data_IF_654795338047
#
_entry.id   IF_654795338047
#
_cell.length_a   1.000
_cell.length_b   1.000
_cell.length_c   1.000
_cell.angle_alpha   90.00
_cell.angle_beta   90.00
_cell.angle_gamma   90.00
#
_symmetry.space_group_name_H-M   'P 1'
#
loop_
_entity.id
_entity.type
_entity.pdbx_description
1 polymer ?
#
# COMPACT_ATOMS: atom_id res chain seq x y z
N UNK A 1 1.66 44.98 -41.46
CA UNK A 1 2.58 43.69 -41.00
C UNK A 1 2.41 43.35 -39.80
N UNK A 2 1.53 44.18 -38.70
CA UNK A 2 1.49 43.75 -37.60
C UNK A 2 0.24 43.06 -37.39
N UNK A 3 -0.68 42.42 -38.27
CA UNK A 3 -1.33 41.26 -38.15
C UNK A 3 -0.95 40.08 -38.70
N UNK A 4 0.14 39.54 -39.58
CA UNK A 4 0.35 38.49 -39.71
C UNK A 4 1.06 38.08 -38.55
N UNK A 5 1.92 38.92 -38.14
CA UNK A 5 3.01 38.27 -36.53
C UNK A 5 2.23 37.82 -35.71
N UNK A 6 0.65 38.66 -35.76
CA UNK A 6 0.13 37.94 -34.42
C UNK A 6 -1.02 37.06 -34.84
N UNK A 7 -1.35 37.17 -36.40
CA UNK A 7 -2.22 35.20 -36.33
C UNK A 7 -0.64 34.32 -36.11
N UNK A 8 0.56 34.35 -36.77
CA UNK A 8 1.32 33.24 -36.58
C UNK A 8 1.63 33.26 -35.17
N UNK A 9 1.50 33.98 -34.46
CA UNK A 9 1.62 34.21 -32.89
C UNK A 9 0.32 32.61 -32.21
N UNK A 10 -0.77 33.42 -32.47
CA UNK A 10 -1.98 32.63 -32.01
C UNK A 10 -1.78 31.21 -32.69
N UNK A 11 -1.68 30.99 -33.69
CA UNK A 11 -1.21 29.28 -34.28
C UNK A 11 -0.23 28.86 -33.57
N UNK A 12 1.27 29.03 -32.86
CA UNK A 12 2.29 28.60 -32.79
C UNK A 12 1.73 28.21 -31.78
N UNK A 13 1.17 29.09 -30.30
CA UNK A 13 0.72 29.22 -29.07
C UNK A 13 -0.33 27.88 -28.96
N UNK A 14 -1.56 28.41 -30.16
CA UNK A 14 -2.82 27.35 -30.30
C UNK A 14 -2.04 25.98 -30.26
N UNK A 15 -1.18 25.15 -31.15
CA UNK A 15 -0.85 24.39 -31.71
C UNK A 15 0.25 23.78 -30.17
N UNK A 16 0.57 24.08 -29.64
CA UNK A 16 1.74 23.99 -28.62
C UNK A 16 0.59 23.80 -27.61
N UNK A 17 -0.53 24.10 -27.28
CA UNK A 17 -1.89 23.89 -26.15
C UNK A 17 -2.36 22.68 -26.71
N UNK A 18 -2.53 22.71 -27.77
CA UNK A 18 -3.94 21.59 -28.61
C UNK A 18 -2.48 20.32 -28.32
N UNK A 19 -1.46 20.11 -28.37
CA UNK A 19 -0.73 18.86 -28.41
C UNK A 19 -0.79 18.66 -26.59
N UNK A 20 -0.31 19.79 -26.04
CA UNK A 20 0.74 19.28 -24.77
C UNK A 20 -0.89 19.05 -23.64
N UNK A 21 -2.34 19.70 -23.51
CA UNK A 21 -3.06 18.89 -22.80
C UNK A 21 -3.42 17.42 -22.95
N UNK A 22 -3.86 17.16 -24.60
CA UNK A 22 -3.91 15.70 -24.65
C UNK A 22 -3.22 14.82 -24.28
N UNK A 23 -2.16 15.18 -24.41
CA UNK A 23 -0.73 13.93 -24.54
C UNK A 23 -0.46 13.90 -23.10
N UNK A 24 -0.58 15.45 -22.31
CA UNK A 24 -0.36 15.34 -20.58
C UNK A 24 -1.25 14.19 -20.20
N UNK A 25 -2.75 14.97 -20.20
CA UNK A 25 -3.77 14.18 -19.89
C UNK A 25 -3.37 12.29 -19.86
N UNK A 26 -3.27 12.31 -21.53
CA UNK A 26 -2.74 10.50 -21.43
C UNK A 26 -2.00 9.91 -20.92
N UNK A 27 -1.05 10.41 -21.01
CA UNK A 27 0.21 10.42 -20.12
C UNK A 27 0.16 10.13 -18.47
N UNK A 28 -0.59 10.88 -18.25
CA UNK A 28 -0.91 11.48 -16.39
C UNK A 28 -2.16 10.26 -16.28
N UNK A 29 -3.34 9.56 -17.46
CA UNK A 29 -3.89 8.59 -16.70
C UNK A 29 -3.39 7.82 -16.90
N UNK A 30 -2.74 7.00 -18.21
CA UNK A 30 -1.65 6.21 -17.97
C UNK A 30 -1.17 5.83 -16.99
N UNK A 31 -0.16 6.26 -16.13
CA UNK A 31 0.76 6.49 -15.31
C UNK A 31 -0.43 6.29 -14.10
N UNK A 32 -2.06 6.81 -13.45
CA UNK A 32 -2.36 6.58 -12.52
C UNK A 32 -3.26 5.39 -12.90
N UNK A 33 -3.66 5.22 -13.71
CA UNK A 33 -4.35 3.57 -13.67
C UNK A 33 -3.04 2.43 -13.35
N UNK A 34 -1.75 2.45 -13.93
CA UNK A 34 -1.11 1.54 -13.68
C UNK A 34 -0.79 1.63 -12.06
N UNK A 35 -0.59 2.52 -11.36
CA UNK A 35 -0.03 3.17 -10.03
C UNK A 35 -1.75 2.85 -9.37
N UNK A 36 -2.89 2.59 -9.57
CA UNK A 36 -4.31 2.00 -8.97
C UNK A 36 -4.44 0.18 -8.83
N UNK A 37 -3.83 -0.33 -9.91
CA UNK A 37 -4.20 -1.62 -9.84
C UNK A 37 -2.53 -2.46 -9.52
N UNK A 38 -3.04 -3.47 -8.44
CA UNK A 38 -4.07 -3.96 -8.34
C UNK A 38 -4.85 -3.31 -7.12
N UNK A 39 -4.55 -1.95 -6.40
CA UNK A 39 -4.66 -1.46 -4.34
C UNK A 39 -6.20 -1.13 -4.64
N UNK A 40 -6.07 -1.48 -3.24
CA UNK A 40 -7.77 -1.72 -2.45
C UNK A 40 -7.79 0.47 -3.17
N UNK A 41 -8.83 0.82 -3.00
CA UNK A 41 -9.57 2.01 -3.15
C UNK A 41 -9.57 2.91 -1.70
N UNK A 42 -8.19 3.16 -1.53
CA UNK A 42 -7.88 4.16 -0.56
C UNK A 42 -7.58 5.36 -0.73
N UNK A 43 -8.16 6.73 -0.15
CA UNK A 43 -7.71 8.10 -0.17
C UNK A 43 -5.85 8.37 -0.62
N UNK A 44 -5.61 7.71 0.73
CA UNK A 44 -4.04 7.95 0.34
C UNK A 44 -2.93 7.23 -0.46
N UNK A 45 -3.91 5.94 -1.09
CA UNK A 45 -3.13 5.67 -2.31
C UNK A 45 -3.96 6.33 -3.54
N UNK A 46 -5.45 7.23 -3.43
CA UNK A 46 -5.04 8.00 -5.02
C UNK A 46 -4.17 9.24 -4.62
N UNK A 47 -3.58 9.44 -3.43
CA UNK A 47 -2.88 10.80 -3.51
C UNK A 47 -1.39 10.28 -3.99
N UNK A 48 -0.93 9.09 -3.07
CA UNK A 48 0.45 8.46 -3.90
C UNK A 48 0.36 7.87 -5.32
N UNK A 49 -0.91 7.76 -5.99
CA UNK A 49 -0.89 7.66 -7.42
C UNK A 49 -0.42 8.93 -8.37
N UNK A 50 -1.58 10.15 -7.61
CA UNK A 50 -1.37 11.31 -8.31
C UNK A 50 0.14 11.59 -7.95
N UNK A 51 0.63 11.52 -7.11
CA UNK A 51 2.02 12.54 -7.30
C UNK A 51 2.94 11.65 -7.49
N UNK A 52 2.96 10.24 -7.58
CA UNK A 52 3.48 9.13 -8.54
C UNK A 52 3.84 9.49 -9.92
N UNK A 53 2.49 9.82 -10.20
CA UNK A 53 2.02 10.31 -12.19
C UNK A 53 2.57 11.49 -12.47
N UNK A 54 2.85 12.08 -11.26
CA UNK A 54 3.31 13.54 -12.04
C UNK A 54 5.04 13.28 -12.43
N UNK A 55 5.61 11.95 -11.71
CA UNK A 55 6.98 11.61 -12.08
C UNK A 55 6.86 11.15 -13.41
N UNK A 56 5.81 11.14 -14.12
CA UNK A 56 5.50 10.89 -15.84
C UNK A 56 5.50 12.31 -16.54
N UNK A 57 4.29 12.38 -15.53
CA UNK A 57 3.88 13.85 -16.71
C UNK A 57 5.25 14.54 -16.63
N UNK A 58 5.98 14.87 -15.22
CA UNK A 58 6.88 16.19 -15.07
C UNK A 58 8.11 16.30 -16.46
N UNK A 59 8.76 15.08 -16.54
CA UNK A 59 9.44 15.05 -17.88
C UNK A 59 8.99 15.75 -19.08
N UNK A 60 7.66 14.59 -19.45
CA UNK A 60 6.80 15.50 -20.64
C UNK A 60 6.06 17.04 -20.46
N UNK A 61 6.07 17.54 -19.45
CA UNK A 61 5.73 19.05 -19.55
C UNK A 61 6.82 19.84 -19.45
N UNK A 62 8.37 19.16 -19.22
CA UNK A 62 9.90 19.93 -18.89
C UNK A 62 9.88 19.84 -20.44
N UNK A 63 9.48 18.58 -21.15
CA UNK A 63 10.07 18.59 -22.45
C UNK A 63 9.46 19.41 -23.58
N UNK A 64 8.28 19.51 -23.49
CA UNK A 64 7.09 20.44 -24.46
C UNK A 64 7.29 21.55 -24.38
N UNK A 65 7.87 22.09 -22.81
CA UNK A 65 7.83 23.58 -22.50
C UNK A 65 8.99 23.93 -22.85
N UNK A 66 10.10 22.94 -23.04
CA UNK A 66 11.96 23.36 -23.56
C UNK A 66 11.55 23.50 -25.60
N UNK A 67 10.86 22.93 -25.84
CA UNK A 67 10.48 22.80 -27.06
C UNK A 67 9.38 24.06 -27.63
N UNK A 68 8.50 24.31 -26.83
CA UNK A 68 7.57 25.66 -27.20
C UNK A 68 8.60 26.65 -27.10
N UNK A 69 9.16 27.43 -26.31
CA UNK A 69 10.35 28.07 -25.77
C UNK A 69 11.48 27.94 -27.00
N UNK A 70 12.33 27.02 -27.22
CA UNK A 70 13.18 26.76 -28.66
C UNK A 70 12.48 27.26 -30.17
N UNK A 71 10.70 26.79 -30.19
CA UNK A 71 10.16 26.99 -30.99
C UNK A 71 9.89 28.82 -31.17
N UNK A 72 9.59 28.90 -29.85
CA UNK A 72 9.45 30.44 -30.20
C UNK A 72 10.32 31.77 -30.14
N UNK A 73 12.13 31.28 -29.86
CA UNK A 73 12.83 32.11 -29.74
C UNK A 73 12.94 32.93 -31.28
N UNK A 74 12.88 32.35 -32.57
CA UNK A 74 13.29 33.00 -33.32
C UNK A 74 12.10 34.43 -33.98
N UNK A 75 10.76 34.28 -32.75
CA UNK A 75 9.37 35.05 -32.96
C UNK A 75 10.65 36.39 -31.83
N UNK A 76 10.95 36.03 -31.09
CA UNK A 76 11.33 36.89 -30.28
C UNK A 76 11.86 38.65 -30.70
N UNK A 77 12.35 38.38 -31.58
CA UNK A 77 12.22 39.81 -32.48
C UNK A 77 11.27 40.43 -32.40
N UNK A 78 10.08 39.85 -33.12
CA UNK A 78 9.18 40.60 -32.99
C UNK A 78 8.78 41.32 -32.31
N UNK A 79 8.67 40.81 -30.67
CA UNK A 79 8.90 41.13 -29.09
C UNK A 79 9.40 42.65 -29.00
N UNK A 80 10.79 42.82 -29.11
CA UNK A 80 11.26 43.66 -28.97
C UNK A 80 11.29 45.08 -29.73
N UNK A 81 10.61 44.49 -30.60
CA UNK A 81 9.42 45.97 -31.66
C UNK A 81 8.69 46.86 -30.16
N UNK A 82 8.14 46.18 -29.78
CA UNK A 82 7.21 46.72 -28.62
C UNK A 82 7.81 47.08 -27.40
N UNK A 83 7.67 48.25 -27.10
CA UNK A 83 7.80 49.45 -25.67
C UNK A 83 7.58 48.51 -24.87
N UNK A 84 7.37 47.44 -24.43
CA UNK A 84 7.25 46.31 -23.14
C UNK A 84 8.28 45.77 -22.87
N UNK A 85 8.35 45.59 -21.63
CA UNK A 85 9.74 44.80 -20.96
C UNK A 85 9.85 43.62 -21.39
N UNK A 86 11.00 43.17 -21.71
CA UNK A 86 11.59 41.97 -22.55
C UNK A 86 11.41 40.73 -22.04
N UNK A 87 10.72 40.56 -20.33
CA UNK A 87 10.25 39.72 -19.48
C UNK A 87 8.76 39.27 -19.46
N UNK A 88 8.06 40.22 -19.88
CA UNK A 88 6.38 40.19 -20.12
C UNK A 88 6.33 38.49 -21.01
N UNK A 89 7.18 38.75 -22.36
CA UNK A 89 6.62 37.76 -22.97
C UNK A 89 7.12 36.54 -22.12
N UNK A 90 7.98 36.31 -21.79
CA UNK A 90 8.29 35.00 -20.78
C UNK A 90 7.24 34.65 -19.82
N UNK A 91 7.03 35.88 -19.57
CA UNK A 91 5.97 35.23 -18.05
C UNK A 91 4.79 35.29 -18.22
N UNK A 92 4.38 35.58 -19.63
CA UNK A 92 2.85 34.86 -20.62
C UNK A 92 3.21 33.72 -21.12
N UNK A 93 4.33 32.80 -21.50
CA UNK A 93 4.21 31.64 -22.20
C UNK A 93 4.26 30.98 -21.10
N UNK A 94 5.02 31.47 -19.81
CA UNK A 94 5.31 30.26 -18.53
C UNK A 94 3.51 30.27 -17.78
N UNK A 95 2.95 31.26 -17.67
CA UNK A 95 1.35 31.30 -17.25
C UNK A 95 0.59 30.51 -18.34
N UNK A 96 1.23 30.28 -19.48
CA UNK A 96 -0.06 29.66 -20.59
C UNK A 96 0.28 28.20 -20.41
N UNK A 97 1.50 27.63 -20.72
CA UNK A 97 2.06 26.60 -20.56
C UNK A 97 2.22 25.63 -18.93
N UNK A 98 2.47 26.64 -17.91
CA UNK A 98 1.87 26.09 -16.40
C UNK A 98 0.39 25.96 -16.42
N UNK A 99 -0.69 26.68 -17.04
CA UNK A 99 -2.05 26.57 -16.73
C UNK A 99 -2.60 25.30 -17.38
N UNK A 100 -1.64 25.00 -18.55
CA UNK A 100 -1.94 24.05 -20.03
C UNK A 100 -1.66 22.59 -19.08
N UNK A 101 -0.57 22.68 -18.73
CA UNK A 101 0.33 21.81 -17.87
C UNK A 101 -1.11 21.24 -16.43
N UNK A 102 -1.34 22.69 -15.89
CA UNK A 102 -2.77 22.24 -14.76
C UNK A 102 -4.04 21.69 -15.21
N UNK A 103 -4.76 22.23 -16.20
CA UNK A 103 -5.72 21.74 -16.63
C UNK A 103 -5.63 20.22 -16.75
N UNK A 104 -4.86 19.43 -17.56
CA UNK A 104 -4.43 18.98 -17.99
C UNK A 104 -4.28 17.62 -16.57
N UNK A 105 -3.28 18.07 -15.22
CA UNK A 105 -3.18 17.68 -14.04
C UNK A 105 -4.92 17.53 -13.47
N UNK A 106 -5.40 18.47 -13.58
CA UNK A 106 -7.05 18.32 -12.62
C UNK A 106 -8.12 17.18 -13.34
N UNK A 107 -7.90 17.75 -14.94
CA UNK A 107 -8.19 16.11 -16.00
C UNK A 107 -8.47 14.68 -14.75
N UNK A 108 -6.42 14.71 -14.99
CA UNK A 108 -6.38 13.53 -14.21
C UNK A 108 -6.91 13.29 -12.71
N UNK A 109 -6.11 14.18 -11.87
CA UNK A 109 -7.09 14.57 -10.79
C UNK A 109 -8.38 13.71 -10.75
N UNK A 110 -9.38 14.63 -11.37
CA UNK A 110 -10.86 14.31 -11.49
C UNK A 110 -11.20 12.96 -11.80
N UNK A 111 -10.98 12.17 -12.44
CA UNK A 111 -11.11 10.80 -13.26
C UNK A 111 -10.59 9.96 -11.87
N UNK A 112 -9.62 10.23 -11.26
CA UNK A 112 -9.15 9.37 -10.45
C UNK A 112 -9.60 9.39 -9.03
N UNK A 113 -10.41 10.96 -8.31
CA UNK A 113 -11.22 11.19 -7.19
C UNK A 113 -12.40 10.63 -7.96
N UNK A 114 -13.35 10.37 -8.79
CA UNK A 114 -14.07 9.70 -9.52
C UNK A 114 -14.33 8.12 -9.44
N UNK A 115 -13.00 7.75 -9.97
CA UNK A 115 -12.78 6.28 -9.59
C UNK A 115 -12.46 5.89 -8.09
N UNK A 116 -12.09 6.66 -7.08
CA UNK A 116 -11.81 6.49 -5.73
C UNK A 116 -13.56 6.10 -4.85
N UNK A 117 -14.24 7.65 -5.31
CA UNK A 117 -15.42 7.58 -4.64
C UNK A 117 -16.94 6.65 -5.24
N UNK A 118 -16.43 6.06 -6.90
CA UNK A 118 -16.92 4.54 -7.18
C UNK A 118 -16.61 3.26 -6.16
N UNK A 119 -15.27 3.47 -5.55
CA UNK A 119 -15.12 1.78 -5.32
C UNK A 119 -14.96 2.09 -4.02
N UNK A 120 -14.53 2.82 -3.38
CA UNK A 120 -14.98 2.47 -1.70
C UNK A 120 -14.52 3.72 -0.70
N UNK A 121 -14.97 4.57 0.37
CA UNK A 121 -14.25 5.77 0.99
C UNK A 121 -13.55 5.36 2.18
N UNK A 122 -12.54 4.60 2.04
CA UNK A 122 -11.42 4.33 3.32
C UNK A 122 -10.60 5.52 3.27
N UNK A 123 -10.66 6.20 4.58
CA UNK A 123 -9.55 7.41 4.89
C UNK A 123 -10.19 8.37 4.23
N UNK A 124 -9.23 9.81 4.19
CA UNK A 124 -9.73 10.83 3.78
C UNK A 124 -8.71 12.05 3.04
N UNK A 125 -9.45 12.63 2.26
CA UNK A 125 -8.71 13.49 0.94
C UNK A 125 -7.65 14.24 1.49
N UNK A 126 -6.17 14.30 1.21
CA UNK A 126 -5.31 15.30 1.07
C UNK A 126 -4.94 16.12 0.47
N UNK A 127 -5.71 17.10 0.28
CA UNK A 127 -5.36 18.24 -0.48
C UNK A 127 -3.80 18.81 -1.25
N UNK A 128 -3.01 18.77 0.26
CA UNK A 128 -2.02 19.18 0.06
C UNK A 128 -1.43 17.71 -0.70
N UNK A 129 -1.38 16.98 -0.81
CA UNK A 129 -0.72 16.10 -2.27
C UNK A 129 -0.73 16.59 -3.43
N UNK A 130 -2.24 16.62 -3.77
CA UNK A 130 -2.83 17.12 -4.65
C UNK A 130 -1.89 18.70 -5.43
N UNK A 131 -1.48 18.97 -4.57
CA UNK A 131 -1.43 20.38 -4.89
C UNK A 131 0.19 20.48 -4.46
N UNK A 132 0.75 19.78 -3.84
CA UNK A 132 2.23 19.08 -3.95
C UNK A 132 2.87 18.83 -5.28
N UNK A 133 1.72 17.85 -5.78
CA UNK A 133 1.73 17.37 -6.89
C UNK A 133 1.76 18.41 -8.68
N UNK A 134 0.92 19.65 -8.44
CA UNK A 134 0.98 20.74 -9.13
C UNK A 134 2.13 21.74 -8.97
N UNK A 135 2.06 21.29 -7.94
CA UNK A 135 3.16 22.15 -7.90
C UNK A 135 4.96 22.11 -8.21
N UNK A 136 5.04 20.64 -8.15
CA UNK A 136 5.88 19.87 -9.11
C UNK A 136 5.70 19.78 -10.35
N UNK A 137 4.60 20.10 -10.99
CA UNK A 137 4.33 19.69 -12.61
C UNK A 137 4.48 21.06 -12.99
N UNK A 138 4.23 22.65 -12.08
CA UNK A 138 4.56 23.40 -12.58
C UNK A 138 6.06 23.72 -12.51
N UNK A 139 6.60 23.39 -11.15
CA UNK A 139 8.42 23.67 -11.87
C UNK A 139 8.88 22.87 -12.68
N UNK A 140 8.57 21.98 -13.29
CA UNK A 140 8.86 21.36 -14.48
C UNK A 140 8.68 21.93 -15.95
N UNK A 141 7.64 22.43 -15.68
CA UNK A 141 7.06 23.53 -16.88
C UNK A 141 8.94 24.52 -17.35
N UNK A 142 8.51 25.00 -15.51
CA UNK A 142 9.62 26.17 -15.89
C UNK A 142 10.72 25.93 -15.78
N UNK A 143 11.46 25.20 -15.47
CA UNK A 143 12.81 24.59 -15.56
C UNK A 143 12.92 24.35 -17.29
N UNK A 144 11.79 22.77 -17.75
CA UNK A 144 12.01 23.16 -19.23
C UNK A 144 11.87 24.25 -19.96
N UNK A 145 10.78 24.90 -19.93
CA UNK A 145 10.81 26.34 -20.49
C UNK A 145 12.36 27.29 -20.63
N UNK A 146 12.68 27.68 -19.07
CA UNK A 146 13.92 28.54 -18.96
C UNK A 146 15.01 28.17 -19.74
N UNK A 147 14.99 26.10 -19.70
CA UNK A 147 16.61 25.29 -20.31
C UNK A 147 16.06 25.73 -22.01
N UNK A 148 15.15 25.71 -22.34
CA UNK A 148 14.97 25.72 -23.96
C UNK A 148 14.95 27.19 -24.26
N UNK A 149 15.09 28.34 -23.18
CA UNK A 149 15.43 29.56 -23.44
C UNK A 149 16.78 29.99 -23.55
N UNK A 150 17.93 29.20 -22.44
CA UNK A 150 18.90 29.31 -22.62
C UNK A 150 19.78 28.36 -23.25
N UNK A 151 19.40 27.31 -24.07
CA UNK A 151 19.70 26.62 -24.84
C UNK A 151 19.60 26.38 -25.83
N UNK A 152 19.11 26.90 -26.78
CA UNK A 152 18.28 27.04 -27.67
C UNK A 152 18.18 26.26 -28.96
N UNK A 153 18.74 24.85 -28.71
CA UNK A 153 19.03 24.27 -29.93
C UNK A 153 18.01 22.99 -30.13
N UNK A 154 17.31 22.52 -31.26
CA UNK A 154 15.95 21.70 -30.99
C UNK A 154 16.60 19.90 -30.60
N UNK A 155 17.86 19.32 -30.47
CA UNK A 155 17.84 18.78 -29.60
C UNK A 155 17.44 19.00 -27.70
N UNK A 156 17.38 19.87 -27.57
CA UNK A 156 17.22 20.41 -25.72
C UNK A 156 15.91 19.73 -25.42
N UNK A 157 15.04 19.47 -26.19
CA UNK A 157 13.58 19.14 -25.54
C UNK A 157 13.61 17.23 -25.03
N UNK A 158 14.65 17.02 -25.87
CA UNK A 158 14.85 15.29 -25.83
C UNK A 158 15.96 15.32 -24.94
N UNK A 159 16.87 16.20 -24.63
CA UNK A 159 17.95 16.29 -23.49
C UNK A 159 16.85 16.66 -22.36
N UNK A 160 16.29 17.25 -22.19
CA UNK A 160 15.22 17.90 -20.70
C UNK A 160 14.44 16.98 -20.82
N UNK A 161 13.66 16.03 -21.78
CA UNK A 161 13.24 14.51 -21.54
C UNK A 161 14.02 13.70 -20.66
N UNK A 162 15.56 13.21 -21.16
CA UNK A 162 15.67 12.49 -20.71
C UNK A 162 16.51 12.50 -19.70
N UNK A 163 16.96 13.54 -19.22
CA UNK A 163 17.35 14.12 -18.14
C UNK A 163 16.39 14.32 -16.83
N UNK A 164 15.44 14.82 -17.00
CA UNK A 164 13.94 14.62 -16.15
C UNK A 164 13.75 13.43 -15.80
N UNK A 165 13.64 12.64 -16.79
CA UNK A 165 13.16 11.14 -16.78
C UNK A 165 13.91 10.12 -15.81
N UNK A 166 15.38 10.43 -16.34
CA UNK A 166 16.61 9.74 -15.46
C UNK A 166 16.31 10.67 -13.98
N UNK A 167 16.68 11.24 -13.32
CA UNK A 167 15.94 12.00 -12.06
C UNK A 167 14.94 11.43 -11.90
N UNK A 168 14.13 11.48 -12.33
CA UNK A 168 12.49 10.46 -11.73
C UNK A 168 13.11 9.42 -11.49
N UNK A 169 13.50 8.61 -12.76
CA UNK A 169 14.07 7.04 -12.05
C UNK A 169 14.90 6.48 -11.45
N UNK A 170 16.07 7.39 -11.29
CA UNK A 170 17.28 7.43 -10.18
C UNK A 170 16.59 6.93 -8.53
N UNK A 171 15.35 8.23 -8.17
CA UNK A 171 14.92 8.52 -6.94
C UNK A 171 13.89 7.07 -6.85
N UNK A 172 14.23 5.84 -6.16
CA UNK A 172 13.94 4.95 -4.78
C UNK A 172 13.02 4.96 -3.70
N UNK A 173 11.40 4.91 -4.32
CA UNK A 173 11.01 5.10 -2.60
C UNK A 173 12.01 4.83 -1.21
N UNK A 174 11.68 5.44 -0.28
CA UNK A 174 12.68 5.31 1.21
C UNK A 174 13.44 5.02 1.42
N UNK A 175 14.34 4.84 -0.23
CA UNK A 175 15.86 4.85 0.43
C UNK A 175 16.56 6.16 0.83
N UNK A 176 16.59 7.01 0.32
CA UNK A 176 16.75 8.49 0.75
C UNK A 176 16.01 9.69 0.69
N UNK A 177 16.45 10.33 1.38
CA UNK A 177 15.84 11.95 1.65
C UNK A 177 15.23 12.80 0.67
N UNK A 178 16.01 12.39 -0.81
CA UNK A 178 16.22 12.91 -1.78
C UNK A 178 14.59 12.16 -2.81
N UNK A 179 14.22 11.29 -2.16
CA UNK A 179 12.88 10.82 -3.07
C UNK A 179 12.04 11.63 -2.43
N UNK A 180 12.12 12.53 -1.57
CA UNK A 180 11.12 13.37 -1.22
C UNK A 180 10.90 14.34 -1.83
N UNK A 181 11.91 15.02 -2.26
CA UNK A 181 12.20 16.08 -3.63
C UNK A 181 10.98 15.79 -4.65
N UNK A 182 10.16 17.16 -4.32
CA UNK A 182 9.19 17.39 -5.92
C UNK A 182 9.74 16.92 -7.36
N UNK A 183 9.03 15.78 -7.77
CA UNK A 183 7.73 15.35 -8.23
C UNK A 183 8.42 13.88 -7.28
N UNK A 184 7.88 13.61 -5.70
CA UNK A 184 8.44 12.61 -4.82
C UNK A 184 7.61 11.48 -5.13
N UNK A 185 8.87 10.36 -4.94
CA UNK A 185 8.81 9.55 -4.86
C UNK A 185 8.22 8.00 -4.34
N UNK A 186 7.06 8.52 -3.51
CA UNK A 186 6.16 7.76 -2.86
C UNK A 186 5.94 6.09 -2.80
N UNK A 187 6.39 5.27 -1.69
CA UNK A 187 5.95 3.89 -1.81
C UNK A 187 4.90 3.87 -1.99
N UNK A 188 4.13 2.43 -2.11
CA UNK A 188 2.19 2.05 -1.74
C UNK A 188 2.55 1.86 -0.45
N UNK A 189 1.66 2.19 0.19
CA UNK A 189 1.19 2.38 1.82
C UNK A 189 0.44 1.21 1.73
N UNK A 190 0.92 0.90 3.22
CA UNK A 190 0.06 -0.46 3.80
C UNK A 190 -1.28 0.28 4.48
N UNK A 191 -2.24 -0.22 4.56
CA UNK A 191 -3.58 -0.13 5.30
C UNK A 191 -3.22 0.59 6.81
N UNK A 192 -2.55 0.18 7.38
CA UNK A 192 -2.29 1.22 8.67
C UNK A 192 -1.39 2.05 9.03
N UNK A 193 -0.82 2.63 8.04
CA UNK A 193 -0.07 3.68 7.58
C UNK A 193 -0.78 4.69 6.47
N UNK A 194 -0.38 6.42 7.03
CA UNK A 194 -1.22 7.82 6.49
C UNK A 194 -0.07 8.47 6.30
N UNK A 195 -0.10 9.23 4.92
CA UNK A 195 0.32 10.46 4.79
C UNK A 195 0.85 11.39 5.58
N UNK A 196 1.78 11.64 5.77
CA UNK A 196 2.55 12.87 6.68
C UNK A 196 2.39 14.16 5.91
N UNK A 197 1.21 15.22 6.40
CA UNK A 197 0.68 15.98 5.83
C UNK A 197 1.79 17.39 5.34
N UNK A 198 2.71 17.37 7.01
CA UNK A 198 4.10 18.33 6.88
C UNK A 198 5.09 18.16 5.59
N UNK A 199 4.76 16.62 5.41
CA UNK A 199 6.05 16.55 4.20
C UNK A 199 5.60 17.01 2.79
N UNK A 200 4.13 17.08 2.42
CA UNK A 200 3.68 17.93 1.63
C UNK A 200 3.45 19.36 1.42
N UNK A 201 3.30 19.96 2.81
CA UNK A 201 3.63 20.95 2.96
C UNK A 201 4.77 21.76 2.61
N UNK A 202 5.96 21.07 3.05
CA UNK A 202 7.32 20.87 2.83
C UNK A 202 7.50 21.31 1.19
N UNK A 203 6.74 20.21 0.66
CA UNK A 203 7.03 19.70 -0.98
C UNK A 203 6.38 21.37 -1.70
N UNK A 204 5.25 21.25 -1.36
CA UNK A 204 4.67 22.71 -1.68
C UNK A 204 5.37 23.99 -1.81
N UNK A 205 6.14 24.29 -0.20
CA UNK A 205 6.75 25.22 -0.34
C UNK A 205 8.26 25.11 -0.86
N UNK A 206 9.14 24.12 -1.05
CA UNK A 206 9.88 23.94 -1.79
C UNK A 206 9.45 23.95 -3.38
N UNK A 207 8.86 23.65 -4.01
CA UNK A 207 8.32 23.84 -5.46
C UNK A 207 8.16 25.33 -5.77
N UNK A 208 7.22 25.48 -4.93
CA UNK A 208 6.70 26.86 -4.86
C UNK A 208 8.17 27.96 -4.95
N UNK A 209 8.96 28.07 -3.90
CA UNK A 209 10.40 28.84 -3.58
C UNK A 209 10.88 28.56 -5.20
N UNK A 210 11.48 27.64 -5.22
CA UNK A 210 12.10 27.28 -6.66
C UNK A 210 11.63 27.60 -8.00
N UNK A 211 10.19 27.87 -7.95
CA UNK A 211 9.86 28.27 -8.87
C UNK A 211 9.87 29.37 -9.00
N UNK A 212 9.38 30.24 -7.80
CA UNK A 212 9.79 31.61 -7.78
C UNK A 212 11.34 32.24 -7.89
N UNK A 213 12.26 31.66 -7.50
CA UNK A 213 13.74 32.03 -7.61
C UNK A 213 14.22 31.55 -8.93
N UNK A 214 13.68 30.32 -9.46
CA UNK A 214 14.10 30.47 -10.95
C UNK A 214 13.60 31.10 -12.35
N UNK A 215 11.87 32.08 -11.67
CA UNK A 215 11.37 32.92 -12.61
C UNK A 215 12.00 34.46 -12.27
N UNK A 216 12.34 34.49 -10.98
CA UNK A 216 12.83 36.52 -10.83
C UNK A 216 14.06 36.05 -11.08
N UNK A 217 15.01 35.04 -10.78
CA UNK A 217 16.69 35.01 -11.19
C UNK A 217 16.88 35.02 -12.75
N UNK A 218 15.99 34.60 -13.43
CA UNK A 218 15.11 34.74 -15.16
C UNK A 218 15.33 36.16 -15.25
N UNK A 219 14.11 36.76 -14.57
CA UNK A 219 13.51 38.10 -14.72
C UNK A 219 14.93 39.27 -14.28
N UNK A 220 15.42 39.07 -13.46
CA UNK A 220 16.79 39.73 -13.06
C UNK A 220 17.80 40.14 -13.94
N UNK A 221 17.74 38.17 -14.60
CA UNK A 221 19.11 38.35 -15.50
C UNK A 221 18.88 39.53 -16.67
N UNK A 222 17.49 39.13 -17.46
CA UNK A 222 17.04 39.66 -17.99
C UNK A 222 17.29 41.18 -18.29
N UNK A 223 16.69 41.59 -17.20
CA UNK A 223 15.82 42.99 -16.82
C UNK A 223 17.21 44.21 -16.27
N UNK A 224 18.39 43.02 -15.21
CA UNK A 224 18.90 44.08 -14.57
C UNK A 224 18.43 44.80 -13.39
N UNK A 225 17.68 44.26 -13.16
CA UNK A 225 17.12 45.25 -11.88
C UNK A 225 16.91 44.48 -10.46
N UNK A 226 18.18 45.23 -9.98
CA UNK A 226 18.17 44.93 -8.63
C UNK A 226 17.47 44.98 -7.36
N UNK A 227 16.01 45.25 -7.28
CA UNK A 227 14.92 45.68 -6.46
C UNK A 227 14.53 43.93 -6.14
N UNK A 228 14.78 43.44 -7.46
CA UNK A 228 14.25 42.05 -7.07
C UNK A 228 15.35 41.04 -6.39
N UNK A 229 16.03 41.33 -5.97
CA UNK A 229 17.61 40.66 -4.97
C UNK A 229 16.35 40.07 -3.68
N UNK A 230 15.96 41.08 -3.11
CA UNK A 230 15.11 40.92 -1.62
C UNK A 230 14.11 39.45 -2.12
N UNK A 231 13.21 39.40 -2.86
CA UNK A 231 11.94 38.49 -3.39
C UNK A 231 12.85 37.18 -3.28
N UNK A 232 14.11 37.36 -4.82
CA UNK A 232 14.49 36.07 -4.80
C UNK A 232 15.39 35.68 -3.67
N UNK A 233 16.21 36.07 -2.78
CA UNK A 233 16.35 35.90 -1.75
C UNK A 233 15.24 35.01 -0.23
N UNK A 234 14.37 35.51 -0.45
CA UNK A 234 13.22 35.26 0.23
C UNK A 234 12.89 33.71 -0.35
N UNK A 235 12.72 33.78 -1.65
CA UNK A 235 12.14 32.52 -2.49
C UNK A 235 13.62 31.08 -2.24
N UNK A 236 14.72 31.53 -2.35
CA UNK A 236 15.52 30.73 -1.96
C UNK A 236 15.55 30.38 -0.57
N UNK A 237 15.66 31.22 0.45
CA UNK A 237 15.46 30.59 1.95
C UNK A 237 14.36 30.08 2.06
N UNK A 238 13.13 30.29 1.47
CA UNK A 238 11.83 29.13 1.61
C UNK A 238 12.50 28.18 1.22
N UNK A 239 12.85 27.73 -0.27
CA UNK A 239 13.32 26.20 -0.69
C UNK A 239 14.55 25.87 0.29
N UNK A 240 15.56 26.35 0.96
CA UNK A 240 16.17 26.17 1.69
C UNK A 240 15.96 25.48 3.25
N UNK A 241 14.93 26.10 3.78
CA UNK A 241 13.97 25.89 4.98
C UNK A 241 13.12 24.50 4.59
N UNK A 242 12.38 24.65 3.50
CA UNK A 242 12.11 23.12 3.15
C UNK A 242 13.08 21.82 2.87
N UNK A 243 14.12 22.48 2.38
CA UNK A 243 14.96 21.55 2.01
C UNK A 243 15.67 20.67 2.86
N UNK A 244 15.98 21.55 4.05
CA UNK A 244 15.85 21.29 5.77
C UNK A 244 15.08 19.92 6.51
N UNK A 245 13.55 20.65 6.03
CA UNK A 245 13.07 19.82 6.93
C UNK A 245 12.18 18.74 6.22
N UNK A 246 12.67 17.91 4.80
CA UNK A 246 12.08 17.28 3.88
C UNK A 246 13.53 16.29 4.67
N UNK A 247 14.52 16.81 4.79
CA UNK A 247 15.91 15.62 5.11
C UNK A 247 16.05 15.21 6.47
N UNK A 248 15.15 16.15 7.21
CA UNK A 248 15.27 15.77 8.67
C UNK A 248 13.80 14.91 9.23
N UNK A 249 12.98 14.89 8.30
CA UNK A 249 11.99 13.77 7.77
C UNK A 249 12.02 12.22 8.44
N UNK A 250 11.51 11.78 9.06
CA UNK A 250 11.70 10.23 8.83
C UNK A 250 11.17 9.46 7.65
N UNK A 251 10.48 10.01 6.16
CA UNK A 251 9.81 9.71 5.22
C UNK A 251 8.11 10.31 5.83
N UNK A 252 7.94 10.31 4.28
CA UNK A 252 6.06 10.75 4.26
C UNK A 252 4.97 9.63 4.87
N UNK A 253 5.36 9.17 5.49
CA UNK A 253 4.63 7.48 6.04
C UNK A 253 4.43 7.40 7.50
N UNK A 254 3.35 7.61 7.64
CA UNK A 254 3.24 7.37 9.72
C UNK A 254 2.36 6.10 9.72
N UNK A 255 2.64 5.59 10.78
CA UNK A 255 1.22 4.46 11.57
C UNK A 255 0.22 5.26 11.93
N UNK A 256 -1.14 5.03 11.21
CA UNK A 256 -2.70 5.29 11.75
C UNK A 256 -3.52 4.29 12.20
N UNK A 257 -4.17 4.90 13.17
CA UNK A 257 -5.14 3.76 13.52
C UNK A 257 -6.34 3.69 13.04
N UNK A 258 -6.74 2.71 12.45
CA UNK A 258 -8.22 2.24 11.55
C UNK A 258 -9.29 2.08 12.66
N UNK A 259 -10.15 2.55 12.73
CA UNK A 259 -11.44 1.69 13.18
C UNK A 259 -11.87 0.58 12.96
N UNK A 260 -11.56 -0.01 13.27
CA UNK A 260 -12.04 -1.72 12.64
C UNK A 260 -13.55 -1.65 12.61
N UNK A 261 -13.69 -2.38 10.89
CA UNK A 261 -15.00 -2.94 10.90
C UNK A 261 -15.29 -4.34 11.44
N UNK A 262 -16.45 -4.54 12.18
CA UNK A 262 -16.42 -5.48 12.72
C UNK A 262 -17.55 -6.63 12.16
N UNK A 263 -17.95 -7.57 12.26
CA UNK A 263 -18.83 -8.41 11.99
C UNK A 263 -18.70 -9.74 12.97
N UNK A 264 -19.87 -9.01 13.69
CA UNK A 264 -19.84 -9.66 15.33
C UNK A 264 -20.34 -11.88 15.86
N UNK A 265 -21.03 -11.81 14.24
CA UNK A 265 -21.56 -13.14 14.88
C UNK A 265 -21.15 -14.60 13.68
N UNK A 266 -20.43 -15.28 13.59
CA UNK A 266 -21.05 -16.43 15.06
C UNK A 266 -19.65 -16.04 16.06
N UNK A 267 -18.79 -15.66 15.62
CA UNK A 267 -17.74 -14.95 16.08
C UNK A 267 -17.42 -13.70 16.14
N UNK A 268 -16.46 -12.55 16.37
CA UNK A 268 -16.57 -11.11 16.02
C UNK A 268 -15.11 -10.85 15.07
N UNK A 269 -15.15 -10.82 14.01
CA UNK A 269 -13.59 -10.71 13.06
C UNK A 269 -14.20 -9.08 12.63
N UNK A 270 -12.93 -8.18 13.17
CA UNK A 270 -12.64 -7.12 12.60
C UNK A 270 -11.04 -7.18 11.65
N UNK A 271 -11.45 -6.11 10.79
CA UNK A 271 -10.92 -6.06 9.95
C UNK A 271 -10.93 -4.32 9.45
N UNK A 272 -9.88 -3.89 8.91
CA UNK A 272 -9.43 -2.73 8.47
C UNK A 272 -10.93 -1.87 7.21
N UNK A 273 -11.36 -0.83 7.37
CA UNK A 273 -12.70 -0.48 6.56
C UNK A 273 -12.40 -1.02 5.14
N UNK A 274 -11.03 -0.48 4.59
CA UNK A 274 -10.67 -0.96 3.55
C UNK A 274 -11.17 -2.39 2.96
N UNK A 275 -10.99 -3.35 3.72
CA UNK A 275 -11.39 -4.65 3.37
C UNK A 275 -12.49 -4.99 3.93
N UNK A 276 -13.72 -3.97 4.02
CA UNK A 276 -15.35 -5.05 4.41
C UNK A 276 -15.47 -5.94 3.72
N UNK A 277 -15.49 -5.90 2.35
CA UNK A 277 -16.03 -7.04 1.71
C UNK A 277 -15.04 -8.36 2.08
N UNK A 278 -13.88 -8.30 2.74
CA UNK A 278 -13.48 -9.60 2.86
C UNK A 278 -13.67 -10.65 4.01
N UNK A 279 -14.63 -9.90 5.06
CA UNK A 279 -15.75 -10.24 6.01
C UNK A 279 -16.06 -11.64 5.60
N UNK A 280 -16.93 -11.76 4.78
CA UNK A 280 -18.12 -12.85 5.16
C UNK A 280 -16.99 -13.98 4.61
N UNK A 281 -16.03 -14.27 3.84
CA UNK A 281 -15.15 -15.31 3.58
C UNK A 281 -13.93 -15.33 4.63
N UNK A 282 -13.47 -14.47 5.34
CA UNK A 282 -12.41 -14.62 5.96
C UNK A 282 -13.39 -15.25 7.60
N UNK A 283 -14.86 -14.66 7.85
CA UNK A 283 -15.74 -15.49 9.04
C UNK A 283 -16.03 -16.81 8.60
N UNK A 284 -17.09 -16.97 7.38
CA UNK A 284 -16.41 -18.94 6.94
C UNK A 284 -15.17 -19.34 6.89
N UNK A 285 -14.29 -19.23 6.89
CA UNK A 285 -13.03 -19.81 7.10
C UNK A 285 -12.59 -19.98 8.19
N UNK A 286 -12.60 -18.87 9.04
CA UNK A 286 -12.53 -19.30 10.49
C UNK A 286 -13.26 -19.88 11.56
N UNK A 287 -14.78 -19.62 11.43
CA UNK A 287 -15.63 -20.70 12.44
C UNK A 287 -15.23 -21.95 12.78
N UNK A 288 -14.69 -22.92 11.52
CA UNK A 288 -14.51 -24.16 11.99
C UNK A 288 -13.49 -24.04 12.77
N UNK A 289 -12.12 -23.43 12.12
CA UNK A 289 -11.36 -23.33 13.32
C UNK A 289 -10.99 -23.28 15.23
N UNK A 290 -12.45 -22.11 14.83
CA UNK A 290 -12.66 -21.67 16.42
C UNK A 290 -13.49 -22.50 16.90
N UNK A 291 -14.25 -23.38 16.38
CA UNK A 291 -15.70 -24.34 16.67
C UNK A 291 -13.77 -25.55 17.26
N UNK A 292 -13.09 -25.50 16.66
CA UNK A 292 -12.15 -27.00 17.02
C UNK A 292 -11.51 -26.98 17.83
N UNK A 293 -10.63 -25.13 18.58
CA UNK A 293 -10.49 -24.58 19.37
C UNK A 293 -10.87 -24.81 20.51
N UNK A 294 -12.18 -24.59 20.51
CA UNK A 294 -13.29 -24.12 21.73
C UNK A 294 -12.87 -24.96 22.56
N UNK A 295 -12.78 -24.55 24.07
CA UNK A 295 -12.44 -25.22 25.58
C UNK A 295 -10.64 -25.98 25.38
N UNK A 296 -10.25 -25.20 24.17
CA UNK A 296 -8.81 -25.36 24.63
C UNK A 296 -8.15 -23.71 25.10
N UNK A 297 -6.36 -24.02 25.51
CA UNK A 297 -6.09 -22.72 25.89
C UNK A 297 -6.04 -21.78 24.65
N UNK A 298 -6.27 -22.20 23.72
CA UNK A 298 -6.07 -21.64 22.46
C UNK A 298 -7.36 -21.27 21.94
N UNK A 299 -8.62 -21.23 22.64
CA UNK A 299 -10.01 -20.60 22.19
C UNK A 299 -9.47 -19.16 22.26
N UNK A 300 -10.73 -18.89 20.61
CA UNK A 300 -10.70 -17.64 20.82
C UNK A 300 -11.84 -17.08 20.00
N UNK A 301 -12.53 -15.69 20.69
CA UNK A 301 -14.06 -14.99 20.12
C UNK A 301 -14.26 -14.35 19.58
N UNK A 302 -12.60 -13.89 18.92
CA UNK A 302 -12.28 -12.47 18.24
C UNK A 302 -11.32 -12.49 17.26
N UNK A 303 -11.43 -12.22 16.21
CA UNK A 303 -10.47 -12.55 15.45
C UNK A 303 -10.01 -10.68 14.66
N UNK A 304 -8.58 -9.76 14.36
CA UNK A 304 -8.82 -8.86 14.69
C UNK A 304 -7.53 -8.54 13.62
N UNK A 305 -7.19 -8.23 12.45
CA UNK A 305 -6.77 -7.78 11.75
C UNK A 305 -5.50 -7.02 12.30
N UNK A 306 -4.36 -6.96 12.20
CA UNK A 306 -3.08 -6.26 12.73
C UNK A 306 -2.16 -5.63 11.62
N UNK A 307 -1.68 -4.92 11.75
CA UNK A 307 -0.48 -3.96 11.22
C UNK A 307 0.50 -5.75 10.48
N UNK A 308 1.30 -5.95 9.34
CA UNK A 308 2.10 -6.76 9.28
C UNK A 308 3.13 -7.00 10.28
N UNK A 309 3.58 -5.58 10.57
CA UNK A 309 4.80 -5.74 11.38
C UNK A 309 4.80 -5.94 13.21
N UNK A 310 3.30 -6.01 13.08
CA UNK A 310 2.67 -6.86 14.51
C UNK A 310 2.76 -8.70 14.95
N UNK A 311 3.18 -9.28 15.28
CA UNK A 311 3.46 -10.60 15.39
C UNK A 311 2.19 -11.30 15.34
N UNK A 312 1.64 -12.29 14.36
CA UNK A 312 0.53 -13.35 14.69
C UNK A 312 0.48 -13.84 16.06
N UNK A 313 -0.78 -13.77 16.95
CA UNK A 313 -0.69 -14.36 18.28
C UNK A 313 -1.95 -14.42 18.54
N UNK A 314 -2.08 -15.78 19.47
CA UNK A 314 -3.48 -15.85 19.60
C UNK A 314 -3.24 -16.24 21.26
N UNK A 315 -3.83 -14.85 21.64
CA UNK A 315 -3.94 -14.55 22.96
C UNK A 315 -5.59 -14.00 23.56
N UNK A 316 -5.77 -14.19 25.08
CA UNK A 316 -7.11 -13.67 25.68
C UNK A 316 -8.10 -13.92 24.67
N UNK A 317 -8.23 -14.87 24.10
CA UNK A 317 -9.58 -15.17 23.27
C UNK A 317 -9.55 -14.34 22.20
N UNK A 318 -8.56 -13.67 21.88
CA UNK A 318 -7.91 -12.64 19.96
C UNK A 318 -6.90 -13.67 19.31
N UNK A 319 -7.16 -13.57 18.36
CA UNK A 319 -6.66 -14.02 17.42
C UNK A 319 -6.26 -13.09 16.77
N UNK A 320 -5.12 -12.56 16.41
CA UNK A 320 -4.30 -11.69 15.78
C UNK A 320 -3.89 -12.13 14.33
N UNK A 321 -4.68 -11.11 13.42
CA UNK A 321 -4.30 -11.97 11.69
C UNK A 321 -4.16 -10.86 10.84
N UNK A 322 -2.81 -10.86 9.70
CA UNK A 322 -2.48 -10.34 8.58
C UNK A 322 -3.19 -10.57 7.21
N UNK A 323 -3.92 -9.48 7.25
CA UNK A 323 -4.55 -9.60 5.85
C UNK A 323 -3.84 -8.92 4.37
N UNK A 324 -3.36 -9.18 3.71
CA UNK A 324 -3.50 -8.88 2.27
C UNK A 324 -4.29 -7.61 2.14
N UNK A 325 -3.92 -6.22 1.27
CA UNK A 325 -4.42 -5.59 0.68
C UNK A 325 -5.06 -6.33 -0.45
N UNK A 326 -4.12 -6.99 -1.79
CA UNK A 326 -4.73 -7.49 -2.92
C UNK A 326 -5.59 -8.50 -2.55
N UNK A 327 -6.08 -8.88 -1.06
CA UNK A 327 -7.02 -10.04 -1.85
C UNK A 327 -6.85 -11.64 -2.01
N UNK A 328 -5.50 -11.36 -2.27
CA UNK A 328 -4.96 -12.65 -3.14
C UNK A 328 -5.80 -14.04 -3.43
N UNK A 329 -5.68 -14.94 -4.04
CA UNK A 329 -6.44 -15.87 -3.93
C UNK A 329 -5.95 -16.59 -2.86
N UNK A 330 -7.16 -17.42 -1.94
CA UNK A 330 -6.89 -18.31 -0.83
C UNK A 330 -6.03 -17.16 0.44
N UNK A 331 -6.35 -16.11 0.56
CA UNK A 331 -6.16 -14.85 1.68
C UNK A 331 -6.81 -15.45 3.17
N UNK A 332 -8.22 -15.67 2.77
CA UNK A 332 -9.01 -15.95 4.41
C UNK A 332 -7.96 -17.59 4.41
N UNK A 333 -7.99 -18.34 3.69
CA UNK A 333 -7.36 -19.56 4.15
C UNK A 333 -5.51 -19.46 4.86
N UNK A 334 -4.85 -18.25 4.16
CA UNK A 334 -4.32 -17.91 4.56
C UNK A 334 -4.08 -17.36 6.22
N UNK A 335 -4.60 -16.89 6.22
CA UNK A 335 -5.55 -15.93 7.53
C UNK A 335 -5.42 -17.20 8.72
N UNK A 336 -6.41 -18.28 8.07
CA UNK A 336 -6.79 -19.51 9.37
C UNK A 336 -5.34 -19.63 9.87
N UNK A 337 -4.01 -20.02 8.85
CA UNK A 337 -3.26 -20.73 8.56
C UNK A 337 -2.20 -19.62 10.01
N UNK A 338 -2.41 -18.67 9.48
CA UNK A 338 -1.82 -17.71 10.31
C UNK A 338 -2.15 -17.89 11.95
N UNK A 339 -2.98 -18.45 12.20
CA UNK A 339 -4.31 -18.31 13.31
C UNK A 339 -3.44 -19.44 14.11
N UNK A 340 -3.37 -20.89 13.28
CA UNK A 340 -2.93 -22.21 13.40
C UNK A 340 -1.61 -21.94 13.86
N UNK A 341 -0.75 -21.26 13.46
CA UNK A 341 0.65 -21.47 13.59
C UNK A 341 1.25 -20.15 14.61
N UNK A 342 0.42 -19.03 14.87
CA UNK A 342 0.50 -18.41 16.04
C UNK A 342 -0.39 -19.17 17.44
N UNK A 343 -0.81 -20.23 17.17
CA UNK A 343 -0.81 -21.19 18.58
C UNK A 343 0.36 -21.58 19.20
N UNK A 344 1.20 -21.95 18.35
CA UNK A 344 2.33 -22.71 18.78
C UNK A 344 3.79 -21.67 19.04
N UNK A 345 4.41 -22.23 19.71
CA UNK A 345 5.52 -22.16 20.43
C UNK A 345 6.65 -22.05 20.06
N UNK A 346 7.09 -20.83 18.87
CA UNK A 346 8.24 -20.81 17.99
C UNK A 346 9.63 -21.83 18.51
N UNK A 347 9.67 -20.81 19.67
CA UNK A 347 11.21 -21.90 20.41
C UNK A 347 11.22 -22.97 20.44
N UNK A 348 10.09 -23.66 20.85
CA UNK A 348 9.79 -24.88 21.56
C UNK A 348 9.90 -25.80 20.28
N UNK A 349 9.27 -25.76 18.93
CA UNK A 349 9.21 -26.17 17.81
C UNK A 349 10.39 -26.42 17.06
N UNK A 350 11.62 -26.15 17.05
CA UNK A 350 13.16 -26.65 16.39
C UNK A 350 13.19 -27.21 15.73
N UNK A 351 12.12 -28.59 15.62
CA UNK A 351 12.52 -29.84 15.27
C UNK A 351 10.80 -30.47 14.58
N UNK A 352 10.13 -30.13 13.99
CA UNK A 352 8.53 -30.69 13.87
C UNK A 352 8.74 -32.36 13.79
N UNK A 353 8.22 -32.73 14.98
CA UNK A 353 7.76 -34.23 14.49
C UNK A 353 6.19 -34.26 13.76
N UNK A 354 6.54 -35.46 12.92
CA UNK A 354 5.30 -35.29 11.96
C UNK A 354 3.87 -35.70 12.23
N UNK A 355 3.99 -36.20 13.42
CA UNK A 355 2.17 -35.70 14.47
C UNK A 355 1.74 -34.83 14.60
N UNK A 356 2.41 -33.84 14.61
CA UNK A 356 1.85 -32.42 14.41
C UNK A 356 0.99 -31.24 13.27
N UNK A 357 1.59 -32.03 12.28
CA UNK A 357 1.45 -31.67 10.45
C UNK A 357 0.03 -32.33 10.60
N UNK A 358 -0.32 -33.96 11.31
CA UNK A 358 -1.63 -34.50 11.50
C UNK A 358 -2.70 -33.72 12.15
N UNK A 359 -2.68 -32.66 13.38
CA UNK A 359 -2.94 -32.15 13.81
C UNK A 359 -3.82 -30.78 13.14
N UNK A 360 -2.45 -30.08 12.59
CA UNK A 360 -2.23 -28.87 11.52
C UNK A 360 -3.65 -29.56 10.51
N UNK A 361 -3.36 -30.60 9.62
CA UNK A 361 -4.18 -30.50 8.18
C UNK A 361 -6.12 -30.79 9.14
N UNK A 362 -6.00 -31.63 10.66
CA UNK A 362 -7.20 -31.60 10.86
C UNK A 362 -7.75 -30.30 11.35
N UNK A 363 -7.03 -29.11 12.18
CA UNK A 363 -7.13 -27.85 12.30
C UNK A 363 -7.60 -27.17 11.14
N UNK A 364 -7.18 -26.93 10.05
CA UNK A 364 -7.22 -26.22 8.61
C UNK A 364 -8.01 -26.74 8.11
N UNK A 365 -8.49 -28.40 8.28
CA UNK A 365 -9.61 -29.05 7.17
C UNK A 365 -9.01 -29.74 5.78
N UNK A 366 -7.71 -29.74 6.17
CA UNK A 366 -6.11 -29.90 4.79
C UNK A 366 -6.33 -31.48 5.12
N UNK A 367 -6.20 -32.00 3.67
CA UNK A 367 -5.79 -33.80 3.42
C UNK A 367 -4.35 -33.78 4.42
N UNK A 368 -4.34 -34.49 5.53
CA UNK A 368 -2.77 -34.84 6.24
C UNK A 368 -1.67 -34.97 5.24
N UNK A 369 -0.98 -33.89 5.03
CA UNK A 369 0.77 -34.23 4.63
C UNK A 369 0.98 -36.10 5.42
N UNK A 370 2.23 -36.01 3.84
CA UNK A 370 2.28 -37.74 4.26
C UNK A 370 3.20 -38.06 5.66
N UNK A 371 2.73 -38.51 6.37
CA UNK A 371 3.38 -38.92 7.97
C UNK A 371 4.01 -40.23 8.04
N UNK A 372 5.34 -40.20 8.28
CA UNK A 372 6.24 -41.49 8.16
C UNK A 372 5.14 -42.71 8.76
N UNK A 373 4.67 -42.12 10.28
CA UNK A 373 3.37 -43.29 10.71
C UNK A 373 1.66 -43.24 9.73
N UNK A 374 2.01 -44.06 8.82
CA UNK A 374 0.67 -43.91 8.74
C UNK A 374 -0.51 -44.67 8.75
N UNK A 375 -0.18 -45.80 10.03
CA UNK A 375 -0.99 -46.50 10.91
C UNK A 375 -1.43 -45.20 11.93
N UNK A 376 -0.68 -44.03 12.29
CA UNK A 376 -1.11 -43.07 13.53
C UNK A 376 -2.47 -42.45 12.53
N UNK A 377 -1.92 -42.15 10.91
CA UNK A 377 -2.78 -41.10 10.24
C UNK A 377 -4.00 -41.50 10.27
N UNK A 378 -3.95 -42.74 9.65
CA UNK A 378 -5.18 -43.75 9.37
C UNK A 378 -6.16 -43.57 10.71
N UNK A 379 -5.62 -44.07 12.19
CA UNK A 379 -6.35 -43.99 12.88
C UNK A 379 -6.99 -42.75 14.09
N UNK A 380 -6.27 -41.48 13.48
CA UNK A 380 -6.92 -40.28 14.16
C UNK A 380 -7.73 -39.74 12.86
N UNK A 381 -7.73 -40.37 11.93
CA UNK A 381 -8.50 -39.68 10.73
C UNK A 381 -10.11 -40.37 10.92
N UNK A 382 -9.74 -41.75 11.73
CA UNK A 382 -11.03 -42.45 12.11
C UNK A 382 -11.59 -41.88 13.11
N UNK A 383 -10.94 -40.92 14.33
CA UNK A 383 -11.61 -40.17 15.15
C UNK A 383 -13.30 -39.60 14.80
N UNK A 384 -14.21 -39.15 15.71
CA UNK A 384 -15.18 -38.40 15.04
C UNK A 384 -14.82 -37.31 15.69
N UNK A 385 -15.19 -35.56 14.89
CA UNK A 385 -14.72 -34.89 15.49
C UNK A 385 -15.03 -34.31 16.85
N UNK A 386 -16.41 -35.00 17.74
CA UNK A 386 -16.44 -34.58 18.95
C UNK A 386 -14.83 -35.57 19.77
N UNK A 387 -14.51 -36.59 19.35
CA UNK A 387 -13.07 -37.48 19.78
C UNK A 387 -11.98 -36.33 19.76
N UNK A 388 -12.19 -35.66 18.53
CA UNK A 388 -10.20 -35.07 17.93
C UNK A 388 -10.70 -33.62 18.72
N UNK A 389 -11.50 -33.10 18.99
CA UNK A 389 -11.92 -32.26 20.17
C UNK A 389 -11.51 -32.46 21.41
N UNK A 390 -12.45 -33.61 21.89
CA UNK A 390 -11.93 -33.86 23.39
C UNK A 390 -10.47 -33.90 23.25
N UNK A 391 -9.67 -34.57 22.45
CA UNK A 391 -8.39 -35.32 22.54
C UNK A 391 -7.60 -33.92 22.50
N UNK A 392 -7.70 -32.76 21.70
CA UNK A 392 -7.00 -31.24 21.54
C UNK A 392 -6.91 -30.72 22.77
N UNK A 393 -7.87 -30.83 23.56
CA UNK A 393 -8.62 -29.80 25.21
C UNK A 393 -7.35 -31.23 25.53
N UNK A 394 -7.04 -32.05 26.13
CA UNK A 394 -6.07 -33.17 26.93
C UNK A 394 -4.65 -32.86 26.54
N UNK A 395 -4.34 -32.83 25.62
CA UNK A 395 -3.07 -32.82 24.26
C UNK A 395 -2.95 -31.46 24.01
N UNK A 396 -3.26 -30.00 24.50
CA UNK A 396 -3.55 -28.85 23.60
C UNK A 396 -1.52 -28.54 23.90
N UNK A 397 -0.97 -28.57 25.15
CA UNK A 397 -0.05 -28.56 25.76
C UNK A 397 0.92 -28.91 24.85
N UNK A 398 1.02 -30.37 24.83
CA UNK A 398 2.27 -31.07 23.83
C UNK A 398 1.81 -30.53 21.99
N UNK A 399 0.71 -30.12 22.11
CA UNK A 399 0.41 -29.76 20.45
C UNK A 399 1.39 -28.34 20.53
N UNK A 400 1.18 -27.37 21.55
CA UNK A 400 1.74 -26.02 21.16
C UNK A 400 3.23 -26.07 21.60
N UNK A 401 3.89 -27.23 22.58
CA UNK A 401 5.30 -27.36 22.46
C UNK A 401 5.83 -28.32 21.84
N UNK A 402 5.10 -28.66 20.83
CA UNK A 402 5.35 -29.62 19.33
C UNK A 402 6.26 -30.67 20.51
N UNK A 403 5.27 -31.49 21.34
CA UNK A 403 5.89 -32.46 22.07
C UNK A 403 5.37 -33.88 21.52
N UNK A 404 4.15 -33.75 20.75
CA UNK A 404 3.06 -34.98 20.44
C UNK A 404 3.97 -35.90 19.84
N UNK A 405 3.78 -37.49 20.58
CA UNK A 405 4.43 -38.23 19.84
C UNK A 405 3.49 -39.36 19.29
N UNK A 406 3.71 -40.68 18.99
CA UNK A 406 2.93 -41.28 18.62
C UNK A 406 1.72 -42.16 20.00
N UNK A 407 2.14 -41.91 21.10
CA UNK A 407 1.39 -42.83 21.95
C UNK A 407 0.66 -41.81 22.34
N UNK A 408 0.78 -40.32 21.94
CA UNK A 408 -0.78 -39.58 22.27
C UNK A 408 -1.55 -39.58 21.72
N UNK A 409 -1.65 -40.78 20.58
CA UNK A 409 -2.78 -41.25 19.30
C UNK A 409 -3.52 -42.53 20.11
N UNK A 410 -3.45 -43.20 20.67
CA UNK A 410 -3.52 -44.58 21.52
C UNK A 410 -5.17 -44.26 21.97
N UNK A 411 -5.76 -44.96 22.15
CA UNK A 411 -7.08 -45.18 22.51
C UNK A 411 -6.82 -44.87 24.06
N UNK A 412 -7.61 -44.66 25.37
CA UNK A 412 -7.13 -44.63 26.56
C UNK A 412 -7.70 -46.26 26.32
N UNK A 413 -6.86 -47.22 27.34
CA UNK A 413 -7.11 -48.73 26.87
C UNK A 413 -8.19 -49.12 27.59
N UNK A 414 -9.34 -49.94 26.92
CA UNK A 414 -10.61 -50.28 27.56
C UNK A 414 -10.54 -50.32 28.36
N UNK A 415 -11.57 -49.91 29.51
CA UNK A 415 -11.08 -50.30 30.77
C UNK A 415 -11.44 -52.22 30.79
N UNK A 416 -10.17 -52.39 31.05
CA UNK A 416 -10.56 -53.89 31.53
C UNK A 416 -12.04 -54.50 32.24
N UNK A 417 -13.46 -54.70 31.39
CA UNK A 417 -14.10 -55.24 31.43
C UNK A 417 -14.07 -56.03 32.56
N UNK A 418 -14.03 -55.75 34.34
CA UNK A 418 -13.75 -56.41 35.02
C UNK A 418 -14.49 -57.68 35.19
N UNK A 419 -14.23 -58.87 34.47
CA UNK A 419 -15.21 -60.63 34.52
C UNK A 419 -15.45 -60.49 35.29
N UNK A 420 -16.82 -60.77 35.88
CA UNK A 420 -17.36 -61.05 37.17
C UNK A 420 -16.74 -62.33 37.61
N UNK A 421 -16.34 -62.63 38.84
CA UNK A 421 -16.15 -63.36 39.56
C UNK A 421 -16.78 -65.03 39.18
N UNK A 422 -16.63 -65.90 38.51
CA UNK A 422 -17.21 -66.99 38.57
C UNK A 422 -17.72 -67.65 39.78
N UNK A 423 -18.99 -67.72 39.87
CA UNK A 423 -19.32 -68.43 41.06
C UNK A 423 -19.31 -70.19 41.34
N UNK A 424 -18.42 -70.61 41.96
CA UNK A 424 -18.12 -72.08 42.30
C UNK A 424 -19.70 -72.44 42.64
N UNK A 425 -19.72 -73.57 41.51
CA UNK A 425 -20.91 -74.29 41.67
C UNK A 425 -20.72 -75.62 42.82
N UNK A 426 -22.15 -75.16 43.36
CA UNK A 426 -22.26 -76.30 44.77
C UNK A 426 -22.74 -77.20 43.73
N UNK A 427 -21.85 -78.37 43.56
CA UNK A 427 -22.54 -79.62 43.51
C UNK A 427 -23.28 -80.64 44.66
N UNK A 428 -24.26 -80.91 44.79
CA UNK A 428 -25.21 -81.84 45.53
C UNK A 428 -24.13 -82.95 45.67
N UNK A 429 -23.80 -83.80 47.34
CA UNK A 429 -24.00 -84.98 47.70
C UNK A 429 -25.05 -85.10 48.33
N UNK A 430 -25.75 -86.41 47.83
CA UNK A 430 -26.88 -87.10 48.46
C UNK A 430 -26.95 -87.81 49.11
N UNK A 431 -26.71 -88.35 49.71
CA UNK A 431 -26.86 -89.40 50.57
C UNK A 431 -26.84 -90.37 51.97
N UNK A 432 -26.97 -90.29 53.04
CA UNK A 432 -27.70 -91.21 54.25
C UNK A 432 -28.57 -91.38 54.72
N UNK A 433 -29.72 -92.45 54.79
CA UNK A 433 -30.79 -92.71 55.51
C UNK A 433 -30.11 -93.82 56.77
N UNK A 434 -30.45 -93.47 57.75
CA UNK A 434 -31.20 -95.05 58.44
C UNK A 434 -32.59 -94.88 59.46
N UNK A 435 -33.92 -95.29 59.50
CA UNK A 435 -34.53 -96.07 60.43
C UNK A 435 -34.68 -95.50 61.61
N UNK A 436 -35.82 -95.47 62.17
CA UNK A 436 -36.95 -96.05 62.93
C UNK A 436 -38.03 -95.44 62.95
#
# INVERSE_FOLDING_TARGET
MSDLGRVLRLDARRTALLVAVPVLTLVGTAATVLSLCPSVAYWDNTVVALVNAVRFLGPVAAALAAWAAVRERPLDYLRDLTARSPATGVLFDLLLLSSAALVSYLAVTALVVAVTLVHEEAGHPHPLGAVAGAGALVLHVVVGYLTGRVVPHRVTAALVLAVTSLWAALRVPGVSWWSLLPPAALPRLDLFTTLRPAVFADQVLWAAGTTTALILGYVMWVTRRFLIVLPLAMALAATAAATLDLRGSSGAVAPAAAEPVCRRWPLTVCVHPALRHALPRLMEQVTPLAARLDGTPGAFTRVEQRPAWVPVTVAGGVAAVHVDESLSPGYAARAVRQISEGLKDGPACTSPNGYRALVDAWLLGDDPRAVADSRTARRFASWSERRRRAWLRLHFTEYRTCALDRDDFRSPHREKKHRPAKHPRREALDGARPRA
#
